data_IF_967387351993
#
_entry.id   IF_967387351993
#
_cell.length_a   1.000
_cell.length_b   1.000
_cell.length_c   1.000
_cell.angle_alpha   90.00
_cell.angle_beta   90.00
_cell.angle_gamma   90.00
#
_symmetry.space_group_name_H-M   'P 1'
#
loop_
_entity.id
_entity.type
_entity.pdbx_description
1 polymer ?
#
# COMPACT_ATOMS: atom_id res chain seq x y z
N UNK A 1 14.85 -23.50 -0.73
CA UNK A 1 13.79 -22.48 -0.89
C UNK A 1 13.58 -21.56 0.29
N UNK A 2 13.37 -20.09 -0.21
CA UNK A 2 12.62 -19.36 0.88
C UNK A 2 11.55 -19.33 0.89
N UNK A 3 10.82 -19.71 2.28
CA UNK A 3 9.52 -19.65 2.81
C UNK A 3 8.82 -18.40 3.12
N UNK A 4 7.47 -17.79 2.38
CA UNK A 4 7.43 -16.27 2.19
C UNK A 4 5.94 -16.61 2.82
N UNK A 5 5.68 -15.70 3.39
CA UNK A 5 4.08 -15.83 4.18
C UNK A 5 3.34 -14.56 3.48
N UNK A 6 2.39 -14.81 3.37
CA UNK A 6 1.68 -13.63 2.98
C UNK A 6 0.33 -13.53 3.22
N UNK A 7 -0.10 -12.63 4.18
CA UNK A 7 -1.22 -12.35 4.88
C UNK A 7 -1.89 -11.27 4.53
N UNK A 8 -3.36 -11.27 4.02
CA UNK A 8 -4.07 -11.04 2.64
C UNK A 8 -3.86 -10.56 1.69
N UNK A 9 -3.12 -12.12 1.11
CA UNK A 9 -2.78 -12.11 -0.46
C UNK A 9 -3.65 -11.85 -1.36
N UNK A 10 -5.01 -11.80 -1.13
CA UNK A 10 -6.17 -11.33 -2.13
C UNK A 10 -6.39 -10.23 -2.58
N UNK A 11 -5.70 -9.25 -1.47
CA UNK A 11 -5.78 -8.17 -2.08
C UNK A 11 -5.08 -7.52 -2.90
N UNK A 12 -5.02 -6.39 -3.29
CA UNK A 12 -4.12 -5.81 -4.56
C UNK A 12 -2.59 -5.51 -4.68
N UNK A 13 -2.01 -5.78 -3.62
CA UNK A 13 -0.85 -5.68 -3.47
C UNK A 13 -0.10 -7.75 -3.09
N UNK A 14 -1.09 -8.19 -2.31
CA UNK A 14 -0.78 -9.66 -2.48
C UNK A 14 -1.06 -10.36 -3.56
N UNK A 15 -1.92 -10.06 -4.48
CA UNK A 15 -2.15 -10.56 -5.61
C UNK A 15 -1.04 -10.06 -6.52
N UNK A 16 -0.42 -8.96 -6.76
CA UNK A 16 0.74 -8.05 -7.25
C UNK A 16 2.03 -9.31 -7.00
N UNK A 17 2.41 -9.32 -5.67
CA UNK A 17 3.21 -9.79 -5.12
C UNK A 17 3.79 -11.33 -5.42
N UNK A 18 2.46 -11.82 -5.49
CA UNK A 18 1.89 -13.86 -6.09
C UNK A 18 2.48 -13.87 -7.33
N UNK A 19 2.19 -12.36 -8.13
CA UNK A 19 2.67 -12.30 -9.75
C UNK A 19 4.18 -12.56 -10.11
N UNK A 20 5.46 -11.33 -8.84
CA UNK A 20 6.37 -11.37 -9.29
C UNK A 20 7.06 -12.34 -8.74
N UNK A 21 6.43 -13.19 -7.64
CA UNK A 21 7.39 -14.15 -6.85
C UNK A 21 7.77 -15.41 -7.53
N UNK A 22 9.38 -15.65 -8.11
CA UNK A 22 9.35 -17.15 -8.36
C UNK A 22 9.20 -18.14 -7.94
N UNK A 23 8.28 -19.11 -8.73
CA UNK A 23 7.96 -20.18 -7.51
C UNK A 23 8.85 -21.69 -7.74
N UNK A 24 10.17 -21.20 -8.34
CA UNK A 24 11.14 -21.79 -8.34
C UNK A 24 12.25 -21.76 -7.05
N UNK A 25 12.05 -20.33 -6.63
CA UNK A 25 13.14 -20.36 -5.26
C UNK A 25 12.10 -19.84 -3.96
N UNK A 26 11.03 -19.63 -4.17
CA UNK A 26 9.58 -19.44 -3.27
C UNK A 26 9.13 -20.10 -2.70
N UNK A 27 8.77 -20.79 -1.81
CA UNK A 27 7.55 -21.29 -1.79
C UNK A 27 6.42 -20.45 -0.61
N UNK A 28 5.48 -20.11 -1.25
CA UNK A 28 4.31 -19.45 -0.85
C UNK A 28 3.34 -20.40 -0.01
N UNK A 29 3.47 -18.96 1.24
CA UNK A 29 1.76 -19.55 2.13
C UNK A 29 0.80 -18.48 1.82
N UNK A 30 -0.17 -18.27 1.28
CA UNK A 30 -1.50 -17.51 0.95
C UNK A 30 -2.09 -17.53 2.54
N UNK A 31 -2.70 -16.26 3.15
CA UNK A 31 -3.37 -16.44 3.77
C UNK A 31 -4.63 -15.03 3.51
N UNK A 32 -5.73 -15.34 3.64
CA UNK A 32 -6.58 -14.11 4.11
C UNK A 32 -7.52 -14.01 5.34
N UNK A 33 -8.67 -13.48 5.95
CA UNK A 33 -9.32 -13.50 6.95
C UNK A 33 -9.94 -14.94 6.98
N UNK A 34 -10.64 -15.53 5.72
CA UNK A 34 -11.16 -16.42 6.56
C UNK A 34 -10.46 -17.95 6.48
N UNK A 35 -9.15 -18.03 5.83
CA UNK A 35 -8.20 -18.90 6.02
C UNK A 35 -7.29 -18.90 7.33
N UNK A 36 -7.11 -17.45 7.75
CA UNK A 36 -6.51 -17.19 8.73
C UNK A 36 -6.65 -15.75 9.55
N UNK A 37 -7.48 -15.68 10.24
CA UNK A 37 -7.42 -14.16 10.61
C UNK A 37 -6.58 -13.42 11.72
N UNK A 38 -5.68 -12.51 11.16
CA UNK A 38 -4.74 -12.07 12.06
C UNK A 38 -4.77 -11.26 13.14
N UNK A 39 -6.05 -11.46 13.76
CA UNK A 39 -6.48 -10.71 14.69
C UNK A 39 -6.49 -11.69 15.75
N UNK A 40 -6.53 -13.36 15.25
CA UNK A 40 -6.55 -14.06 16.29
C UNK A 40 -5.17 -14.40 16.80
N UNK A 41 -4.82 -14.34 18.16
CA UNK A 41 -3.24 -14.19 18.62
C UNK A 41 -2.63 -15.80 18.14
N UNK A 42 -3.43 -16.53 19.00
CA UNK A 42 -2.86 -18.16 19.09
C UNK A 42 -2.60 -19.12 18.26
N UNK A 43 -3.56 -18.38 16.80
CA UNK A 43 -3.89 -19.35 15.66
C UNK A 43 -2.72 -18.57 14.76
N UNK A 44 -2.35 -16.98 14.65
CA UNK A 44 -1.52 -16.21 14.29
C UNK A 44 0.07 -16.98 14.34
N UNK A 45 0.23 -17.11 15.42
CA UNK A 45 1.43 -17.50 16.26
C UNK A 45 2.06 -19.53 16.09
N UNK A 46 0.52 -20.09 16.24
CA UNK A 46 0.50 -21.18 15.86
C UNK A 46 1.27 -21.83 14.63
N UNK A 47 0.26 -20.79 13.49
CA UNK A 47 0.76 -21.21 11.70
C UNK A 47 2.21 -20.40 11.37
N UNK A 48 3.02 -19.98 12.11
CA UNK A 48 4.09 -18.90 12.11
C UNK A 48 5.42 -20.09 12.52
N UNK A 49 4.92 -21.34 13.56
CA UNK A 49 5.79 -21.74 13.96
C UNK A 49 5.82 -23.54 13.64
N UNK A 50 4.60 -23.47 12.77
CA UNK A 50 4.18 -24.90 12.04
C UNK A 50 5.20 -24.61 10.76
N UNK A 51 4.72 -23.33 10.11
CA UNK A 51 5.10 -23.35 8.78
C UNK A 51 6.58 -22.91 8.39
N UNK A 52 7.08 -21.85 9.92
CA UNK A 52 8.57 -21.18 9.66
C UNK A 52 8.66 -20.85 8.92
N UNK A 53 8.19 -19.25 8.71
CA UNK A 53 8.58 -19.01 7.22
C UNK A 53 9.68 -17.77 7.52
N UNK A 54 10.46 -17.82 6.28
CA UNK A 54 11.66 -16.89 5.94
C UNK A 54 11.25 -15.41 6.36
N UNK A 55 10.30 -15.31 5.50
CA UNK A 55 9.81 -14.20 5.12
C UNK A 55 8.14 -13.83 5.61
N UNK A 56 7.54 -12.67 6.01
CA UNK A 56 5.83 -12.65 6.67
C UNK A 56 5.83 -11.29 6.16
N UNK A 57 5.18 -11.19 5.03
CA UNK A 57 4.37 -9.80 4.24
C UNK A 57 2.90 -9.55 4.84
N UNK A 58 2.79 -8.83 5.67
CA UNK A 58 1.42 -8.19 5.71
C UNK A 58 1.02 -7.03 4.77
N UNK A 59 -0.19 -7.61 4.12
CA UNK A 59 -0.72 -6.74 3.19
C UNK A 59 -1.92 -6.86 3.28
N UNK A 60 -2.96 -7.33 5.01
CA UNK A 60 -3.81 -7.16 5.42
C UNK A 60 -4.02 -6.16 6.28
N UNK A 61 -5.23 -5.72 5.84
CA UNK A 61 -5.43 -3.90 6.45
C UNK A 61 -7.13 -4.05 6.26
N UNK A 62 -7.69 -3.37 7.25
CA UNK A 62 -9.03 -2.62 6.50
C UNK A 62 -8.54 -0.84 5.82
N UNK A 63 -8.61 -0.87 4.83
CA UNK A 63 -8.58 0.72 3.91
C UNK A 63 -9.44 1.16 3.85
N UNK A 64 -10.52 0.89 3.77
CA UNK A 64 -11.88 2.20 3.84
C UNK A 64 -11.78 2.66 4.81
N UNK A 65 -11.81 4.40 4.53
CA UNK A 65 -11.48 4.89 5.41
C UNK A 65 -12.56 5.68 6.46
N UNK A 66 -13.74 5.33 5.77
CA UNK A 66 -15.42 5.67 6.16
C UNK A 66 -15.98 4.43 7.02
N UNK A 67 -15.50 3.36 6.57
CA UNK A 67 -15.24 1.89 7.35
C UNK A 67 -14.91 2.55 9.12
N UNK A 68 -13.70 2.77 8.69
CA UNK A 68 -12.38 3.18 9.59
C UNK A 68 -13.17 4.04 10.53
N UNK A 69 -13.98 4.78 10.37
CA UNK A 69 -14.20 6.16 11.16
C UNK A 69 -15.12 5.85 11.93
N UNK A 70 -16.54 5.47 11.01
CA UNK A 70 -17.73 4.03 11.82
C UNK A 70 -17.03 3.31 12.54
N UNK A 71 -16.25 2.11 12.74
CA UNK A 71 -16.23 1.01 13.55
C UNK A 71 -14.27 1.21 13.83
N UNK A 72 -13.86 2.08 14.52
CA UNK A 72 -12.71 2.23 15.05
C UNK A 72 -12.02 1.49 15.57
N UNK A 73 -12.78 0.23 16.72
CA UNK A 73 -11.79 -0.69 17.44
C UNK A 73 -11.60 -1.70 16.25
N UNK A 74 -12.46 -1.86 15.50
CA UNK A 74 -12.11 -3.14 14.18
C UNK A 74 -10.86 -2.53 13.20
N UNK A 75 -11.15 -1.38 13.35
CA UNK A 75 -9.88 -0.69 12.14
C UNK A 75 -8.43 -1.11 13.09
N UNK A 76 -8.14 -0.39 14.25
CA UNK A 76 -7.71 -0.74 15.22
C UNK A 76 -7.26 -2.12 15.70
N UNK A 77 -8.12 -3.24 15.87
CA UNK A 77 -8.02 -4.50 15.54
C UNK A 77 -7.17 -5.72 14.87
N UNK A 78 -7.54 -4.86 13.66
CA UNK A 78 -6.92 -5.32 12.50
C UNK A 78 -5.59 -4.58 12.07
N UNK A 79 -5.70 -3.61 11.42
CA UNK A 79 -3.91 -2.66 11.22
C UNK A 79 -3.11 -2.46 12.34
N UNK A 80 -3.61 -2.37 13.31
CA UNK A 80 -2.83 -2.47 14.56
C UNK A 80 -2.41 -3.59 15.43
N UNK A 81 -3.20 -4.41 15.80
CA UNK A 81 -3.07 -5.62 16.57
C UNK A 81 -2.84 -6.67 15.55
N UNK A 82 -3.53 -6.82 14.13
CA UNK A 82 -3.44 -7.85 13.44
C UNK A 82 -1.30 -7.89 13.24
N UNK A 83 -1.41 -6.29 13.14
CA UNK A 83 0.39 -5.72 12.51
C UNK A 83 1.06 -6.61 13.83
N UNK A 84 1.06 -6.36 15.04
CA UNK A 84 1.82 -6.95 16.22
C UNK A 84 1.70 -8.51 16.08
N UNK A 85 0.45 -8.97 16.10
CA UNK A 85 0.58 -10.54 16.05
C UNK A 85 1.30 -10.77 15.28
N UNK A 86 1.62 -10.61 14.01
CA UNK A 86 2.62 -11.18 12.64
C UNK A 86 3.87 -10.60 12.73
N UNK A 87 4.03 -9.20 13.81
CA UNK A 87 5.64 -8.88 13.86
C UNK A 87 6.25 -9.98 14.93
N UNK A 88 5.27 -10.33 16.24
CA UNK A 88 5.84 -11.46 17.15
C UNK A 88 5.94 -12.43 16.69
N UNK A 89 5.32 -13.03 15.62
CA UNK A 89 5.45 -14.68 15.13
C UNK A 89 7.07 -14.40 14.51
N UNK A 90 7.02 -12.91 13.87
CA UNK A 90 8.09 -12.80 12.59
C UNK A 90 9.61 -12.76 13.76
N UNK A 91 9.31 -12.49 15.11
CA UNK A 91 10.83 -12.61 15.35
C UNK A 91 10.82 -13.88 16.56
N UNK A 92 10.12 -14.95 16.86
CA UNK A 92 9.84 -15.95 17.26
C UNK A 92 10.71 -17.06 15.88
N UNK A 93 10.06 -16.85 14.93
CA UNK A 93 10.57 -17.84 13.76
C UNK A 93 11.96 -17.43 13.35
N UNK A 94 12.32 -16.08 13.33
CA UNK A 94 13.14 -15.31 12.97
C UNK A 94 13.41 -14.99 11.41
N UNK A 95 12.18 -14.77 11.19
CA UNK A 95 11.31 -14.57 9.74
C UNK A 95 12.04 -12.82 9.21
N UNK A 96 12.24 -12.44 8.41
CA UNK A 96 11.94 -10.86 8.15
C UNK A 96 10.31 -10.47 7.80
N UNK A 97 10.16 -9.19 8.78
CA UNK A 97 9.37 -8.90 8.50
C UNK A 97 8.33 -7.63 7.36
N UNK A 98 7.37 -7.66 6.40
CA UNK A 98 7.14 -6.71 5.72
C UNK A 98 6.04 -6.09 5.86
N UNK A 99 5.89 -5.14 6.47
CA UNK A 99 4.48 -3.96 6.73
C UNK A 99 4.01 -2.91 5.67
N UNK A 100 3.02 -3.17 5.04
CA UNK A 100 2.22 -2.54 4.23
C UNK A 100 1.81 -1.31 5.34
N UNK A 101 2.02 0.07 4.93
CA UNK A 101 1.70 1.24 5.21
C UNK A 101 1.03 2.12 4.26
N UNK A 102 1.01 3.44 4.74
CA UNK A 102 -0.12 4.46 4.33
C UNK A 102 0.69 5.96 4.31
N UNK A 103 0.71 6.81 3.80
CA UNK A 103 0.60 8.35 3.36
C UNK A 103 0.17 8.94 4.37
N UNK A 104 -1.30 8.28 4.60
CA UNK A 104 -2.18 8.92 5.57
C UNK A 104 -2.18 9.04 6.92
N UNK A 105 -0.12 8.37 7.24
CA UNK A 105 0.37 8.21 8.61
C UNK A 105 0.63 10.07 9.05
N UNK A 106 0.92 10.92 7.39
CA UNK A 106 0.79 12.25 7.88
C UNK A 106 -0.21 12.87 7.82
N UNK A 107 -0.18 14.46 8.06
CA UNK A 107 -1.41 15.24 8.33
C UNK A 107 -2.23 16.15 7.08
N UNK A 108 -0.76 15.65 5.93
CA UNK A 108 -0.68 16.43 4.56
C UNK A 108 -1.20 18.21 4.77
N UNK A 109 -0.60 19.31 5.57
CA UNK A 109 -0.88 20.14 5.46
C UNK A 109 0.48 20.62 4.99
N UNK A 110 1.58 19.79 4.58
CA UNK A 110 3.15 20.29 4.02
C UNK A 110 2.71 20.67 2.32
N UNK A 111 3.32 21.29 1.94
CA UNK A 111 3.42 21.94 0.31
C UNK A 111 4.72 21.08 -0.30
N UNK A 112 5.40 20.44 0.71
CA UNK A 112 6.72 19.80 0.00
C UNK A 112 6.51 18.00 0.46
N UNK A 113 7.31 17.38 -0.27
CA UNK A 113 7.20 15.54 -0.17
C UNK A 113 7.29 15.13 1.18
N UNK A 114 6.81 14.95 1.59
CA UNK A 114 6.89 13.90 3.01
C UNK A 114 8.12 12.98 2.92
N UNK A 115 9.05 13.20 3.86
CA UNK A 115 10.25 11.87 3.86
C UNK A 115 10.00 10.94 4.96
N UNK A 116 11.03 9.84 5.00
CA UNK A 116 10.74 9.25 6.04
C UNK A 116 11.33 9.47 7.26
N UNK A 117 11.82 10.69 7.72
CA UNK A 117 12.23 11.50 8.54
C UNK A 117 11.52 12.45 9.00
N UNK A 118 10.15 12.20 8.63
CA UNK A 118 9.14 13.96 8.72
C UNK A 118 8.59 13.56 9.69
N UNK A 119 8.14 13.90 10.68
CA UNK A 119 7.19 13.55 12.29
C UNK A 119 5.81 13.27 11.32
N UNK A 120 5.09 11.94 12.38
CA UNK A 120 3.62 11.53 11.75
C UNK A 120 2.99 12.43 12.53
N UNK A 121 1.67 12.69 11.58
CA UNK A 121 0.70 13.00 12.82
C UNK A 121 -0.98 13.30 12.02
N UNK A 122 -0.94 11.69 11.86
CA UNK A 122 -2.05 10.81 11.14
C UNK A 122 -3.66 11.73 11.74
N UNK A 123 -4.46 12.41 10.84
CA UNK A 123 -6.00 12.73 11.08
C UNK A 123 -6.97 11.70 10.59
N UNK A 124 -6.90 11.10 10.26
CA UNK A 124 -7.79 9.75 9.84
C UNK A 124 -7.98 8.65 11.22
N UNK A 125 -8.64 8.12 11.63
CA UNK A 125 -8.79 6.60 12.44
C UNK A 125 -7.92 5.50 11.34
N UNK A 126 -7.96 5.37 10.12
CA UNK A 126 -7.89 4.62 9.44
C UNK A 126 -5.92 4.99 9.60
N UNK A 127 -5.09 6.65 9.38
CA UNK A 127 -3.98 6.92 9.13
C UNK A 127 -3.83 6.44 10.80
N UNK A 128 -4.24 6.69 11.87
CA UNK A 128 -3.82 6.41 13.05
C UNK A 128 -3.48 4.96 13.34
N UNK A 129 -4.65 3.90 12.99
CA UNK A 129 -4.47 2.34 13.15
C UNK A 129 -3.66 1.77 12.44
N UNK A 130 -2.96 2.22 11.38
CA UNK A 130 -1.68 2.38 10.28
C UNK A 130 -0.31 2.38 11.06
N UNK A 131 -0.31 3.84 12.03
CA UNK A 131 0.78 4.11 12.15
C UNK A 131 1.16 3.47 13.56
N UNK A 132 -0.14 3.27 14.37
CA UNK A 132 0.02 1.94 15.57
C UNK A 132 0.25 0.56 15.23
N UNK A 133 0.05 0.54 14.23
CA UNK A 133 1.13 -0.74 13.39
C UNK A 133 2.24 -0.63 13.56
N UNK A 134 2.31 0.13 13.08
CA UNK A 134 4.30 0.58 12.50
C UNK A 134 4.62 0.55 14.28
N UNK A 135 4.53 1.27 14.66
CA UNK A 135 4.81 1.01 16.43
C UNK A 135 5.04 -0.49 16.93
N UNK A 136 3.80 -1.02 16.91
CA UNK A 136 3.93 -2.64 16.68
C UNK A 136 5.00 -3.44 16.33
N UNK A 137 5.40 -3.19 15.34
CA UNK A 137 6.23 -3.91 14.20
C UNK A 137 7.65 -3.32 14.94
N UNK A 138 7.83 -1.84 15.14
CA UNK A 138 9.48 -1.33 15.29
C UNK A 138 9.52 -1.64 16.88
N UNK A 139 8.45 -2.30 17.41
CA UNK A 139 8.79 -2.70 19.18
C UNK A 139 9.09 -4.41 19.08
N UNK A 140 8.53 -4.93 18.23
CA UNK A 140 8.48 -6.81 18.44
C UNK A 140 9.35 -6.92 17.27
N UNK A 141 9.69 -6.57 16.20
CA UNK A 141 10.96 -7.23 15.91
C UNK A 141 11.47 -6.04 14.87
N UNK A 142 12.99 -6.28 14.90
CA UNK A 142 14.22 -5.71 14.28
C UNK A 142 14.61 -5.94 12.57
N UNK A 143 13.64 -7.10 12.26
CA UNK A 143 14.31 -7.69 11.01
C UNK A 143 13.12 -7.26 10.31
N UNK A 144 12.72 -5.49 10.04
CA UNK A 144 11.23 -5.02 9.89
C UNK A 144 11.80 -4.36 8.39
N UNK A 145 10.85 -4.09 7.74
CA UNK A 145 10.58 -3.28 6.12
C UNK A 145 9.23 -2.69 6.50
N UNK A 146 9.42 -1.54 7.32
CA UNK A 146 7.64 -1.02 7.19
C UNK A 146 7.63 0.11 5.72
N UNK A 147 6.79 -0.39 4.82
CA UNK A 147 6.80 0.16 3.75
C UNK A 147 5.37 1.21 3.33
N UNK A 148 5.80 2.60 3.65
CA UNK A 148 4.83 3.54 3.69
C UNK A 148 4.46 4.00 1.48
N UNK A 149 3.21 3.63 1.23
CA UNK A 149 2.72 4.09 -0.09
C UNK A 149 2.05 4.83 -0.08
N UNK A 150 1.39 5.33 -1.55
CA UNK A 150 0.29 6.42 -1.64
C UNK A 150 -0.60 5.81 -3.21
N UNK A 151 -1.64 6.22 -2.96
CA UNK A 151 -2.91 5.96 -4.32
C UNK A 151 -2.54 4.76 -4.89
N UNK A 152 -2.27 3.54 -4.16
CA UNK A 152 -2.51 2.31 -4.83
C UNK A 152 -3.43 1.81 -5.37
N UNK A 153 -2.88 1.22 -6.52
CA UNK A 153 -4.04 0.75 -7.56
C UNK A 153 -3.71 -0.47 -8.08
N UNK A 154 -4.14 -1.54 -8.92
CA UNK A 154 -3.97 -2.83 -8.93
C UNK A 154 -5.44 -3.44 -9.30
N UNK A 155 -5.02 -4.94 -9.38
CA UNK A 155 -6.35 -5.47 -9.53
C UNK A 155 -7.48 -5.03 -8.33
N UNK A 156 -8.85 -5.50 -8.99
CA UNK A 156 -9.86 -5.02 -7.62
C UNK A 156 -10.48 -3.52 -7.54
N UNK A 157 -10.98 -3.00 -6.71
CA UNK A 157 -11.66 -1.89 -6.27
C UNK A 157 -10.83 -1.15 -5.98
N UNK A 158 -10.26 0.23 -6.71
CA UNK A 158 -9.59 1.09 -6.49
C UNK A 158 -9.75 2.20 -7.56
N UNK A 159 -9.25 3.57 -7.37
CA UNK A 159 -9.60 4.69 -8.11
C UNK A 159 -9.26 4.50 -9.68
N UNK A 160 -8.64 4.08 -10.53
CA UNK A 160 -7.96 3.83 -11.44
C UNK A 160 -9.26 2.91 -12.54
N UNK A 161 -9.89 1.58 -11.49
CA UNK A 161 -11.00 1.17 -12.27
C UNK A 161 -12.17 1.79 -11.59
N UNK A 162 -12.73 2.28 -10.86
CA UNK A 162 -13.87 2.96 -10.97
C UNK A 162 -13.96 4.31 -12.05
N UNK A 163 -12.46 4.66 -12.00
CA UNK A 163 -12.63 6.24 -13.43
C UNK A 163 -13.19 5.06 -14.87
N UNK A 164 -12.59 4.12 -14.86
CA UNK A 164 -13.03 3.18 -15.87
C UNK A 164 -14.25 2.60 -15.90
N UNK A 165 -14.77 2.28 -15.54
CA UNK A 165 -15.90 1.51 -14.77
C UNK A 165 -17.04 2.91 -15.18
N UNK A 166 -17.07 4.30 -14.55
CA UNK A 166 -17.29 4.87 -14.85
C UNK A 166 -17.62 5.90 -16.19
N UNK A 167 -16.57 5.97 -16.73
CA UNK A 167 -16.42 5.81 -18.58
C UNK A 167 -17.34 5.12 -19.11
N UNK A 168 -16.77 3.93 -18.78
CA UNK A 168 -18.04 2.83 -19.68
C UNK A 168 -19.63 2.71 -19.54
N UNK A 169 -20.08 3.41 -18.19
CA UNK A 169 -21.29 3.50 -18.01
C UNK A 169 -21.86 4.89 -18.37
N UNK A 170 -20.92 5.61 -18.98
CA UNK A 170 -21.10 7.15 -19.58
C UNK A 170 -21.87 7.75 -18.18
N UNK A 171 -21.17 7.83 -16.93
CA UNK A 171 -21.38 8.80 -15.76
C UNK A 171 -20.47 9.04 -15.41
N UNK A 172 -20.45 10.53 -14.83
CA UNK A 172 -19.64 11.74 -14.19
C UNK A 172 -19.06 11.05 -13.67
N UNK A 173 -17.56 11.40 -13.63
CA UNK A 173 -16.48 11.02 -12.23
C UNK A 173 -16.29 12.52 -11.60
N UNK A 174 -16.25 12.33 -10.35
CA UNK A 174 -15.99 13.71 -9.33
C UNK A 174 -14.94 13.51 -8.79
N UNK A 175 -14.23 14.58 -8.66
CA UNK A 175 -13.56 14.61 -7.38
C UNK A 175 -12.45 15.71 -6.94
N UNK A 176 -12.06 15.18 -5.44
CA UNK A 176 -11.42 16.44 -5.20
C UNK A 176 -10.46 17.04 -5.83
N UNK A 177 -10.78 18.62 -5.07
CA UNK A 177 -10.15 19.66 -6.15
C UNK A 177 -8.65 19.93 -5.87
N UNK A 178 -8.37 19.78 -4.43
CA UNK A 178 -7.30 20.32 -3.59
C UNK A 178 -5.89 18.59 -3.52
N UNK A 179 -6.82 17.80 -3.76
CA UNK A 179 -5.80 16.15 -3.56
C UNK A 179 -4.44 16.26 -4.27
N UNK A 180 -3.57 16.15 -3.82
CA UNK A 180 -2.29 16.08 -4.66
C UNK A 180 -1.58 14.68 -4.37
N UNK A 181 -1.28 13.53 -4.53
CA UNK A 181 -0.37 12.83 -4.24
C UNK A 181 0.62 11.86 -5.02
N UNK A 182 0.71 11.13 -5.11
CA UNK A 182 1.61 10.39 -6.01
C UNK A 182 1.09 8.75 -6.28
N UNK A 183 0.41 8.29 -7.48
CA UNK A 183 0.05 7.00 -7.64
C UNK A 183 0.78 6.13 -7.97
N UNK A 184 0.60 4.95 -7.41
CA UNK A 184 1.73 3.92 -7.47
C UNK A 184 1.13 2.58 -7.70
N UNK A 185 1.77 1.95 -8.46
CA UNK A 185 1.03 1.01 -9.19
C UNK A 185 1.58 -0.12 -8.08
N UNK A 186 0.57 -1.19 -7.35
CA UNK A 186 0.60 -2.57 -6.46
C UNK A 186 1.74 -3.61 -7.26
N UNK A 187 2.14 -3.34 -8.52
CA UNK A 187 2.95 -4.31 -9.43
C UNK A 187 4.32 -3.73 -8.96
N UNK A 188 4.93 -2.44 -9.32
CA UNK A 188 6.13 -1.58 -8.88
C UNK A 188 6.12 -1.49 -7.13
N UNK A 189 5.26 -1.72 -6.42
CA UNK A 189 5.26 -1.57 -5.33
C UNK A 189 5.58 -3.34 -4.63
N UNK A 190 5.31 -4.38 -4.99
CA UNK A 190 5.54 -5.84 -5.11
C UNK A 190 7.12 -5.75 -5.62
N UNK A 191 7.63 -5.22 -6.96
CA UNK A 191 8.68 -5.35 -6.75
C UNK A 191 9.84 -5.03 -6.46
N UNK A 192 9.79 -3.56 -5.56
CA UNK A 192 10.58 -3.16 -4.63
C UNK A 192 10.32 -3.72 -3.56
N UNK A 193 9.25 -4.54 -2.90
CA UNK A 193 8.86 -5.64 -1.83
C UNK A 193 10.45 -6.15 -1.87
N UNK A 194 10.39 -6.91 -2.88
CA UNK A 194 10.91 -8.82 -3.71
C UNK A 194 12.31 -7.97 -3.47
N UNK A 195 12.73 -7.09 -4.08
CA UNK A 195 14.18 -6.28 -3.26
C UNK A 195 14.58 -6.22 -2.24
N UNK A 196 13.79 -5.52 -1.59
CA UNK A 196 14.15 -4.83 -0.37
C UNK A 196 14.37 -6.54 0.91
N UNK A 197 13.32 -7.65 0.26
CA UNK A 197 13.41 -8.77 1.36
C UNK A 197 14.63 -9.52 1.02
N UNK A 198 15.39 -9.39 0.02
CA UNK A 198 16.41 -10.17 -0.48
C UNK A 198 18.02 -9.60 0.14
N UNK A 199 17.63 -8.02 0.83
CA UNK A 199 18.51 -7.09 1.68
C UNK A 199 18.46 -7.24 3.26
N UNK A 200 19.75 -6.63 3.92
CA UNK A 200 19.32 -6.90 5.40
C UNK A 200 19.37 -5.31 5.89
N UNK A 201 18.77 -4.14 4.67
CA UNK A 201 18.36 -2.93 5.09
C UNK A 201 17.07 -2.39 5.70
N UNK A 202 17.49 -3.11 6.91
CA UNK A 202 16.13 -2.89 7.74
C UNK A 202 15.48 -1.48 8.00
N UNK A 203 14.48 -1.49 8.11
CA UNK A 203 13.77 0.12 8.31
C UNK A 203 12.44 0.45 7.96
N UNK A 204 12.14 2.29 7.59
CA UNK A 204 11.38 2.43 7.13
C UNK A 204 11.44 3.10 5.66
N UNK A 205 10.38 2.90 4.52
CA UNK A 205 10.43 3.02 3.10
C UNK A 205 9.53 3.58 2.85
N UNK A 206 9.86 4.71 2.14
CA UNK A 206 8.56 5.35 1.30
C UNK A 206 8.74 4.85 -0.01
N UNK A 207 7.95 4.25 -0.91
CA UNK A 207 7.70 3.43 -2.26
C UNK A 207 6.47 3.88 -2.72
N UNK A 208 6.94 5.38 -3.60
CA UNK A 208 5.85 5.28 -4.77
C UNK A 208 6.27 5.86 -6.12
N UNK A 209 5.51 5.53 -6.78
CA UNK A 209 6.15 6.24 -8.43
C UNK A 209 6.45 7.76 -8.42
N UNK A 210 7.41 8.02 -8.99
CA UNK A 210 8.43 9.33 -9.19
C UNK A 210 7.16 10.34 -9.41
N UNK A 211 7.23 11.70 -9.11
CA UNK A 211 6.42 12.35 -9.76
C UNK A 211 5.08 12.86 -8.44
N UNK A 212 4.27 13.89 -8.96
CA UNK A 212 3.00 14.44 -8.14
C UNK A 212 2.19 14.28 -9.35
N UNK A 213 0.60 14.07 -9.16
CA UNK A 213 -0.13 14.60 -9.66
C UNK A 213 -1.91 14.91 -8.87
N UNK A 214 -2.58 15.78 -9.33
CA UNK A 214 -3.87 15.80 -8.80
C UNK A 214 -4.82 14.74 -8.98
N UNK A 215 -5.77 14.65 -8.11
CA UNK A 215 -6.59 13.81 -8.73
C UNK A 215 -7.46 13.82 -9.91
N UNK A 216 -7.49 15.42 -10.20
CA UNK A 216 -8.31 15.67 -11.46
C UNK A 216 -7.06 15.49 -12.58
N UNK A 217 -5.87 15.52 -12.45
CA UNK A 217 -4.53 14.63 -13.88
C UNK A 217 -4.80 14.14 -13.56
N UNK A 218 -4.65 12.85 -12.56
CA UNK A 218 -4.84 11.62 -12.99
C UNK A 218 -5.95 10.87 -13.45
N UNK A 219 -7.49 11.42 -13.20
CA UNK A 219 -8.49 11.10 -13.73
C UNK A 219 -8.36 11.37 -15.40
N UNK A 220 -8.10 12.28 -15.86
CA UNK A 220 -7.61 12.54 -17.47
C UNK A 220 -6.65 11.74 -17.58
N UNK A 221 -5.59 11.47 -17.01
CA UNK A 221 -4.43 10.59 -17.68
C UNK A 221 -5.01 9.16 -17.75
N UNK A 222 -5.58 8.71 -16.97
CA UNK A 222 -6.43 7.45 -17.20
C UNK A 222 -7.54 7.43 -18.17
N UNK A 223 -8.13 8.33 -18.53
CA UNK A 223 -9.00 8.52 -19.69
C UNK A 223 -8.26 8.55 -20.84
N UNK A 224 -7.01 9.83 -20.91
CA UNK A 224 -6.40 9.53 -21.92
C UNK A 224 -5.76 8.81 -22.20
N UNK A 225 -5.03 7.28 -21.87
CA UNK A 225 -4.79 6.31 -22.11
C UNK A 225 -5.81 5.03 -22.54
N UNK A 226 -6.47 4.88 -21.65
CA UNK A 226 -8.00 3.56 -22.30
C UNK A 226 -8.15 4.23 -23.53
N UNK A 227 -8.04 5.58 -23.64
CA UNK A 227 -8.81 5.99 -24.72
C UNK A 227 -10.63 6.09 -24.71
N UNK A 228 -10.81 6.35 -23.36
CA UNK A 228 -12.16 6.71 -23.04
C UNK A 228 -12.32 8.20 -22.68
N UNK A 229 -13.48 8.45 -22.66
CA UNK A 229 -14.16 9.91 -22.48
C UNK A 229 -15.33 9.91 -21.20
N UNK A 230 -15.49 10.79 -20.50
CA UNK A 230 -16.55 10.99 -19.02
C UNK A 230 -15.94 12.37 -18.71
N UNK A 231 -17.29 12.98 -18.42
CA UNK A 231 -17.68 14.16 -17.76
C UNK A 231 -16.58 14.48 -16.57
N UNK A 232 -15.61 15.22 -16.30
CA UNK A 232 -14.99 15.26 -15.17
C UNK A 232 -15.31 16.93 -14.52
N UNK A 233 -15.34 16.31 -13.15
CA UNK A 233 -16.12 17.74 -12.16
C UNK A 233 -15.27 17.59 -11.19
N UNK A 234 -14.79 18.91 -10.02
CA UNK A 234 -14.22 18.88 -9.04
C UNK A 234 -15.44 19.51 -8.25
N UNK A 235 -14.95 19.28 -6.57
CA UNK A 235 -15.34 19.50 -5.58
C UNK A 235 -14.74 19.81 -4.47
N UNK A 236 -14.79 20.98 -3.81
CA UNK A 236 -13.85 21.08 -2.27
C UNK A 236 -13.93 19.29 -1.95
N UNK A 237 -12.40 19.00 -1.30
CA UNK A 237 -12.03 17.91 -0.68
C UNK A 237 -13.57 17.84 0.63
N UNK A 238 -14.01 18.89 1.59
CA UNK A 238 -15.02 18.85 2.73
C UNK A 238 -15.96 18.49 2.17
N UNK A 239 -16.54 18.32 0.74
CA UNK A 239 -18.00 17.98 0.30
C UNK A 239 -17.95 16.80 -0.39
N UNK A 240 -16.64 15.98 -0.17
CA UNK A 240 -16.78 14.15 -0.05
C UNK A 240 -17.35 13.53 0.43
N UNK A 241 -17.46 12.65 0.13
CA UNK A 241 -18.14 11.45 1.36
C UNK A 241 -16.82 11.25 2.29
N UNK A 242 -17.11 10.42 3.10
CA UNK A 242 -16.21 10.02 4.53
C UNK A 242 -15.06 8.88 4.18
N UNK A 243 -15.78 8.32 3.05
CA UNK A 243 -15.04 7.09 2.20
C UNK A 243 -13.50 7.97 1.57
N UNK A 244 -13.84 9.19 1.18
CA UNK A 244 -13.07 10.04 -0.19
C UNK A 244 -12.13 10.79 0.69
N UNK A 245 -12.52 11.01 2.11
CA UNK A 245 -11.99 11.89 2.59
C UNK A 245 -10.38 11.74 3.33
N UNK A 246 -9.65 12.23 2.39
CA UNK A 246 -7.70 11.96 2.48
C UNK A 246 -7.28 13.23 3.17
N UNK A 247 -6.24 13.23 3.17
CA UNK A 247 -5.28 14.79 3.35
C UNK A 247 -4.91 14.98 1.73
N UNK A 248 -5.08 16.57 1.98
CA UNK A 248 -5.01 17.29 0.50
C UNK A 248 -3.24 17.01 -0.17
N UNK A 249 -2.61 16.82 0.55
CA UNK A 249 -1.74 17.14 0.30
C UNK A 249 -0.44 15.67 0.73
N UNK A 250 -0.46 14.39 0.14
CA UNK A 250 -0.21 13.32 0.38
C UNK A 250 1.11 12.90 -0.50
N UNK A 251 1.99 13.93 -0.77
CA UNK A 251 3.10 13.04 -1.99
C UNK A 251 4.56 12.72 -1.03
N UNK A 252 4.89 11.73 -1.24
CA UNK A 252 5.93 10.45 -0.37
C UNK A 252 7.35 10.99 -1.27
N UNK A 253 8.32 11.82 -0.54
CA UNK A 253 9.60 11.77 -1.31
C UNK A 253 10.58 10.30 -0.94
N UNK A 254 10.64 9.13 -1.60
CA UNK A 254 11.34 7.80 -1.75
C UNK A 254 12.85 8.47 -1.19
N UNK A 255 13.08 8.95 -0.04
CA UNK A 255 14.75 9.64 0.29
C UNK A 255 15.52 8.45 0.29
N UNK A 256 15.14 7.49 1.54
CA UNK A 256 15.86 6.49 1.91
C UNK A 256 16.20 5.63 0.66
N UNK A 257 15.21 4.89 -0.50
CA UNK A 257 15.25 4.40 -1.61
C UNK A 257 16.68 5.24 -2.88
N UNK A 258 16.57 6.20 -2.79
CA UNK A 258 17.45 7.48 -3.34
C UNK A 258 18.73 7.24 -2.58
N UNK A 259 19.16 7.17 -2.02
CA UNK A 259 20.42 7.23 -1.29
C UNK A 259 21.27 6.16 -0.74
N UNK A 260 20.60 4.71 -0.99
CA UNK A 260 21.19 3.53 -0.35
C UNK A 260 21.24 3.03 -2.36
N UNK A 261 20.66 3.62 -3.04
CA UNK A 261 20.92 3.65 -4.51
C UNK A 261 20.42 1.63 -5.39
N UNK A 262 19.57 1.52 -4.18
CA UNK A 262 18.57 0.51 -4.28
C UNK A 262 17.70 -0.06 -5.90
N UNK A 263 16.90 0.94 -6.11
CA UNK A 263 15.84 0.95 -7.09
C UNK A 263 15.06 2.12 -7.40
N UNK A 264 15.25 2.04 -8.58
CA UNK A 264 14.75 3.33 -9.54
C UNK A 264 13.12 3.00 -9.51
N UNK A 265 12.40 3.69 -8.62
CA UNK A 265 10.91 3.69 -9.11
C UNK A 265 10.49 4.23 -10.76
N UNK A 266 9.60 3.68 -11.50
CA UNK A 266 9.11 4.67 -12.59
C UNK A 266 8.62 6.05 -12.20
N UNK A 267 8.09 6.82 -13.19
CA UNK A 267 7.33 7.75 -12.95
C UNK A 267 5.64 6.85 -12.93
N UNK A 268 4.45 7.90 -12.14
CA UNK A 268 3.62 7.49 -12.28
C UNK A 268 2.49 7.46 -13.24
N UNK A 269 2.83 8.43 -14.43
CA UNK A 269 2.57 8.10 -16.10
C UNK A 269 2.77 7.08 -16.44
N UNK A 270 4.10 6.27 -16.83
CA UNK A 270 5.03 5.47 -17.32
C UNK A 270 3.91 3.78 -16.55
N UNK A 271 3.78 3.69 -15.24
CA UNK A 271 3.14 2.96 -14.25
C UNK A 271 1.64 2.59 -14.37
N UNK A 272 1.23 3.68 -14.78
CA UNK A 272 -0.16 3.88 -15.13
C UNK A 272 -0.41 3.35 -16.61
N UNK A 273 0.74 3.70 -17.59
CA UNK A 273 0.86 3.23 -18.86
C UNK A 273 0.81 1.61 -19.02
N UNK A 274 1.45 1.43 -18.15
CA UNK A 274 2.10 -0.49 -18.23
C UNK A 274 0.81 -1.11 -17.70
N UNK A 275 0.14 -0.39 -16.73
CA UNK A 275 -0.92 -0.81 -15.57
C UNK A 275 -2.03 -0.88 -17.15
N UNK A 276 -2.29 -0.11 -17.65
CA UNK A 276 -3.43 -0.15 -18.83
C UNK A 276 -3.16 -0.98 -19.91
N UNK A 277 -1.93 -0.86 -20.53
CA UNK A 277 -1.82 -1.55 -21.79
C UNK A 277 -1.28 -2.89 -21.41
N UNK A 278 -0.72 -3.09 -20.56
CA UNK A 278 0.21 -4.12 -20.35
C UNK A 278 1.30 -3.96 -20.74
N UNK A 279 2.14 -3.04 -21.58
CA UNK A 279 3.47 -2.60 -21.93
C UNK A 279 4.37 -2.04 -21.00
N UNK A 280 4.92 -3.23 -20.82
CA UNK A 280 6.55 -3.54 -19.40
C UNK A 280 7.97 -2.35 -20.54
N UNK A 281 7.59 -1.83 -21.07
CA UNK A 281 8.79 -0.99 -22.47
C UNK A 281 10.13 -0.68 -21.27
N UNK A 282 9.36 0.28 -20.08
CA UNK A 282 10.40 1.03 -19.94
C UNK A 282 11.29 0.13 -18.71
N UNK A 283 11.00 -1.20 -18.79
CA UNK A 283 11.84 -2.14 -17.96
C UNK A 283 13.08 -2.59 -18.18
N UNK A 284 13.69 -2.59 -19.50
CA UNK A 284 15.02 -2.61 -20.57
C UNK A 284 15.68 -1.91 -19.91
#
# INVERSE_FOLDING_TARGET
>A
MLKVWIAGSAGQIGTAINQVLDPMEMEVFNTDKNELDITQTDEVLRFGEINRPNIIINCAAITDTALCEQEPELAFRVNALGARNLSIVANKVGAKFVQLSTDDVFDGQRQQPYTEFDLTNPRTVYGCSKLAGEHYVKEFTQKHFIIRSNWVYGQGNNFVNRVLEAADQNRPITVAAEQTGSPTSAQDLARIILYLIRTNEYGTYHATCKGMCSRLDFAKEILRLSGKTAELTTVPSCSLDASETRPDYSVLDNFILRIIDVFDMPSWQDSLKEYLTGDASHLA
#
